data_IF_821414237784
#
_entry.id   IF_821414237784
#
_cell.length_a   1.000
_cell.length_b   1.000
_cell.length_c   1.000
_cell.angle_alpha   90.00
_cell.angle_beta   90.00
_cell.angle_gamma   90.00
#
_symmetry.space_group_name_H-M   'P 1'
#
loop_
_entity.id
_entity.type
_entity.pdbx_description
1 polymer ?
#
# COMPACT_ATOMS: atom_id res chain seq x y z
N UNK A 1 -48.85 17.84 27.71
CA UNK A 1 -48.40 16.71 27.51
C UNK A 1 -47.78 16.86 25.95
N UNK A 2 -46.11 17.96 26.04
CA UNK A 2 -45.17 17.89 25.48
C UNK A 2 -43.78 17.83 25.94
N UNK A 3 -43.76 17.53 27.56
CA UNK A 3 -42.48 17.19 28.19
C UNK A 3 -41.95 15.60 28.23
N UNK A 4 -42.92 14.53 27.45
CA UNK A 4 -42.38 13.33 27.41
C UNK A 4 -41.78 12.71 26.21
N UNK A 5 -42.21 13.98 25.06
CA UNK A 5 -41.84 14.00 23.78
C UNK A 5 -40.05 13.92 23.42
N UNK A 6 -39.54 14.89 23.81
CA UNK A 6 -38.42 15.16 24.26
C UNK A 6 -37.30 14.33 24.48
N UNK A 7 -37.62 13.57 25.42
CA UNK A 7 -37.09 13.23 26.50
C UNK A 7 -36.37 11.22 25.71
N UNK A 8 -37.43 11.37 24.76
CA UNK A 8 -37.32 9.73 24.11
C UNK A 8 -36.13 10.41 22.89
N UNK A 9 -36.66 11.50 22.69
CA UNK A 9 -35.91 11.97 21.38
C UNK A 9 -33.69 12.22 21.96
N UNK A 10 -33.92 12.39 22.98
CA UNK A 10 -32.54 12.23 23.61
C UNK A 10 -31.79 11.37 23.91
N UNK A 11 -33.12 10.22 24.20
CA UNK A 11 -32.68 8.96 24.96
C UNK A 11 -31.66 8.55 23.47
N UNK A 12 -32.38 8.62 22.51
CA UNK A 12 -31.92 7.79 20.60
C UNK A 12 -31.25 8.53 20.49
N UNK A 13 -30.96 10.01 20.74
CA UNK A 13 -29.87 10.64 19.93
C UNK A 13 -28.39 10.37 20.91
N UNK A 14 -28.83 10.20 22.31
CA UNK A 14 -27.26 9.73 23.20
C UNK A 14 -27.03 8.08 22.96
N UNK A 15 -27.99 7.29 22.73
CA UNK A 15 -28.12 5.98 21.84
C UNK A 15 -27.09 6.17 20.42
N UNK A 16 -27.64 7.00 19.64
CA UNK A 16 -27.12 6.74 18.27
C UNK A 16 -25.35 7.33 18.51
N UNK A 17 -25.43 8.25 19.47
CA UNK A 17 -24.17 9.08 19.61
C UNK A 17 -23.00 8.12 20.33
N UNK A 18 -23.60 7.16 21.23
CA UNK A 18 -22.77 5.94 21.52
C UNK A 18 -22.75 4.50 20.83
N UNK A 19 -23.78 4.66 20.07
CA UNK A 19 -23.43 3.40 19.13
C UNK A 19 -22.14 3.76 17.92
N UNK A 20 -22.18 5.05 17.46
CA UNK A 20 -21.15 5.79 16.64
C UNK A 20 -20.11 5.67 17.13
N UNK A 21 -19.66 6.23 18.52
CA UNK A 21 -18.73 6.29 19.18
C UNK A 21 -18.17 4.63 19.42
N UNK A 22 -18.70 3.71 19.09
CA UNK A 22 -18.42 2.07 19.37
C UNK A 22 -17.68 1.70 18.09
N UNK A 23 -18.84 2.28 17.09
CA UNK A 23 -18.08 2.00 15.30
C UNK A 23 -16.42 2.56 14.91
N UNK A 24 -16.21 3.93 15.88
CA UNK A 24 -15.12 4.58 15.47
C UNK A 24 -13.68 3.75 16.15
N UNK A 25 -14.00 2.53 17.05
CA UNK A 25 -13.01 1.79 17.49
C UNK A 25 -12.64 0.12 16.65
N UNK A 26 -13.74 0.14 15.73
CA UNK A 26 -13.72 -0.90 14.62
C UNK A 26 -12.00 -0.71 13.60
N UNK A 27 -10.93 -1.57 13.70
CA UNK A 27 -10.29 -1.21 13.24
C UNK A 27 -10.11 -1.06 11.57
N UNK A 28 -9.78 0.18 11.12
CA UNK A 28 -9.97 0.03 9.79
C UNK A 28 -9.12 -0.91 8.88
N UNK A 29 -8.11 -1.48 9.05
CA UNK A 29 -7.57 -2.44 8.55
C UNK A 29 -8.35 -3.96 8.11
N UNK A 30 -9.32 -4.17 9.62
CA UNK A 30 -10.06 -5.74 9.82
C UNK A 30 -11.37 -5.46 9.08
N UNK A 31 -11.86 -4.05 8.72
CA UNK A 31 -12.78 -3.81 7.28
C UNK A 31 -12.42 -4.32 5.99
N UNK A 32 -11.16 -3.42 5.52
CA UNK A 32 -10.28 -3.43 4.51
C UNK A 32 -10.20 -5.30 3.85
N UNK A 33 -9.58 -5.60 5.26
CA UNK A 33 -9.13 -6.85 4.79
C UNK A 33 -10.67 -7.79 4.55
N UNK A 34 -11.83 -7.66 4.94
CA UNK A 34 -13.04 -8.28 4.59
C UNK A 34 -13.42 -8.06 2.77
N UNK A 35 -12.78 -6.79 2.39
CA UNK A 35 -13.44 -7.28 0.95
C UNK A 35 -12.10 -7.18 -0.03
N UNK A 36 -11.03 -7.48 0.23
CA UNK A 36 -9.67 -7.28 0.12
C UNK A 36 -10.02 -8.56 -1.20
N UNK A 37 -10.19 -9.48 -1.41
CA UNK A 37 -10.60 -10.64 -2.41
C UNK A 37 -11.53 -9.75 -3.66
N UNK A 38 -12.77 -8.95 -3.22
CA UNK A 38 -13.33 -8.44 -4.28
C UNK A 38 -12.62 -7.26 -4.96
N UNK A 39 -12.16 -6.69 -3.86
CA UNK A 39 -10.75 -5.51 -4.65
C UNK A 39 -9.96 -6.31 -5.48
N UNK A 40 -9.13 -7.41 -5.26
CA UNK A 40 -8.21 -8.17 -5.73
C UNK A 40 -8.98 -8.46 -7.16
N UNK A 41 -9.85 -8.95 -7.04
CA UNK A 41 -11.00 -9.95 -8.08
C UNK A 41 -11.40 -8.26 -9.40
N UNK A 42 -12.08 -7.33 -9.08
CA UNK A 42 -12.46 -6.58 -9.61
C UNK A 42 -11.05 -5.57 -10.38
N UNK A 43 -9.88 -5.58 -9.92
CA UNK A 43 -8.61 -5.07 -10.21
C UNK A 43 -8.07 -6.06 -11.26
N UNK A 44 -7.82 -7.43 -11.24
CA UNK A 44 -7.38 -8.59 -12.12
C UNK A 44 -8.98 -8.35 -13.33
N UNK A 45 -10.16 -8.22 -13.39
CA UNK A 45 -10.99 -7.94 -14.07
C UNK A 45 -11.50 -6.99 -15.01
N UNK A 46 -10.79 -5.44 -14.56
CA UNK A 46 -10.13 -4.88 -14.71
C UNK A 46 -9.80 -5.16 -16.14
N UNK A 47 -8.70 -5.57 -16.23
CA UNK A 47 -7.49 -5.85 -16.95
C UNK A 47 -7.09 -7.16 -17.75
N UNK A 48 -8.09 -8.08 -17.74
CA UNK A 48 -8.32 -9.06 -18.34
C UNK A 48 -10.17 -9.66 -18.67
N UNK A 49 -10.62 -9.79 -19.78
CA UNK A 49 -11.78 -10.22 -20.06
C UNK A 49 -11.83 -11.83 -20.12
N UNK A 50 -12.78 -12.14 -18.26
CA UNK A 50 -13.22 -13.32 -18.43
C UNK A 50 -14.18 -13.75 -18.30
N UNK A 51 -14.53 -15.17 -19.00
CA UNK A 51 -15.63 -15.62 -18.95
C UNK A 51 -16.02 -16.51 -17.92
N UNK A 52 -17.10 -16.90 -17.85
CA UNK A 52 -17.75 -17.24 -16.41
C UNK A 52 -16.87 -18.48 -15.85
N UNK A 53 -16.43 -19.78 -16.21
CA UNK A 53 -15.71 -20.79 -15.89
C UNK A 53 -13.94 -19.78 -15.42
N UNK A 54 -13.81 -18.77 -16.24
CA UNK A 54 -12.47 -18.26 -15.42
C UNK A 54 -12.44 -17.72 -14.70
N UNK A 55 -14.18 -16.93 -14.24
CA UNK A 55 -13.88 -16.06 -12.83
C UNK A 55 -14.11 -17.07 -11.77
N UNK A 56 -14.79 -18.52 -12.07
CA UNK A 56 -15.08 -19.47 -11.23
C UNK A 56 -13.55 -20.45 -10.33
N UNK A 57 -12.47 -19.66 -11.68
CA UNK A 57 -11.09 -20.34 -11.54
C UNK A 57 -10.33 -18.96 -10.42
N UNK A 58 -11.06 -17.33 -10.89
CA UNK A 58 -10.07 -16.49 -10.36
C UNK A 58 -10.32 -16.48 -8.73
N UNK A 59 -12.30 -16.80 -8.85
CA UNK A 59 -12.36 -16.76 -7.24
C UNK A 59 -11.80 -17.42 -6.33
N UNK A 60 -11.54 -18.89 -6.82
CA UNK A 60 -10.89 -19.47 -5.81
C UNK A 60 -9.32 -19.06 -6.06
N UNK A 61 -8.63 -18.97 -7.08
CA UNK A 61 -7.19 -18.48 -6.70
C UNK A 61 -6.82 -17.19 -6.19
N UNK A 62 -7.64 -16.59 -5.92
CA UNK A 62 -7.58 -15.03 -5.58
C UNK A 62 -7.62 -15.46 -3.75
N UNK A 63 -8.93 -16.51 -3.85
CA UNK A 63 -9.18 -17.07 -2.15
C UNK A 63 -8.16 -17.55 -1.78
N UNK A 64 -7.42 -18.16 -2.22
CA UNK A 64 -6.20 -19.30 -1.97
C UNK A 64 -5.11 -18.37 -1.55
N UNK A 65 -4.86 -17.36 -2.44
CA UNK A 65 -3.96 -16.65 -2.31
C UNK A 65 -3.64 -15.67 -0.87
N UNK A 66 -5.21 -14.47 -1.27
CA UNK A 66 -5.60 -14.33 0.11
C UNK A 66 -5.28 -15.02 1.65
N UNK A 67 -6.13 -16.55 1.82
CA UNK A 67 -5.63 -17.06 2.45
C UNK A 67 -3.89 -17.48 2.66
N UNK A 68 -3.40 -17.52 1.73
CA UNK A 68 -1.89 -18.01 2.15
C UNK A 68 -1.41 -15.95 2.83
N UNK A 69 -1.60 -15.26 2.41
CA UNK A 69 -1.16 -13.55 2.72
C UNK A 69 -1.91 -13.80 4.13
N UNK A 70 -3.12 -13.91 4.24
CA UNK A 70 -3.64 -13.96 5.67
C UNK A 70 -2.47 -14.77 7.07
N UNK A 71 -2.58 -15.81 6.97
CA UNK A 71 -2.00 -16.89 7.47
C UNK A 71 -0.41 -16.96 7.48
N UNK A 72 0.18 -16.32 6.57
CA UNK A 72 1.87 -16.23 6.79
C UNK A 72 2.56 -14.88 6.57
N UNK A 73 1.82 -13.80 6.41
CA UNK A 73 2.18 -12.80 6.21
C UNK A 73 1.91 -11.87 7.49
N UNK A 74 1.01 -11.77 7.47
CA UNK A 74 -0.49 -10.91 8.56
C UNK A 74 0.61 -10.84 9.85
N UNK A 75 0.81 -12.58 10.25
CA UNK A 75 1.62 -12.71 11.89
C UNK A 75 3.13 -12.14 11.56
N UNK A 76 3.90 -11.93 10.55
CA UNK A 76 5.31 -11.33 10.73
C UNK A 76 5.02 -10.03 10.65
N UNK A 77 4.19 -9.03 9.57
CA UNK A 77 3.90 -7.61 9.86
C UNK A 77 3.13 -7.52 11.44
N UNK A 78 2.66 -8.17 12.04
CA UNK A 78 2.10 -7.85 13.50
C UNK A 78 3.27 -8.04 14.50
N UNK A 79 4.52 -8.37 14.55
CA UNK A 79 5.74 -9.06 14.52
C UNK A 79 6.47 -7.78 14.87
N UNK A 80 6.48 -7.27 13.23
CA UNK A 80 7.43 -6.39 12.70
C UNK A 80 7.08 -5.10 13.37
N UNK A 81 5.61 -4.52 13.18
CA UNK A 81 4.71 -3.62 14.20
C UNK A 81 5.28 -3.26 15.40
N UNK A 82 5.15 -4.57 16.59
CA UNK A 82 5.62 -4.56 17.52
C UNK A 82 7.07 -4.35 17.90
N UNK A 83 7.61 -4.99 17.05
CA UNK A 83 9.05 -4.53 17.16
C UNK A 83 9.43 -3.08 17.32
N UNK A 84 9.09 -2.45 16.27
CA UNK A 84 8.97 -1.24 16.05
C UNK A 84 8.39 -0.50 17.22
N UNK A 85 7.33 -1.02 17.68
CA UNK A 85 6.47 0.24 18.74
C UNK A 85 7.65 0.17 19.93
N UNK A 86 8.13 -1.41 20.35
CA UNK A 86 9.22 -1.31 21.57
C UNK A 86 10.55 -0.93 21.43
N UNK A 87 11.17 -0.88 20.03
CA UNK A 87 12.22 0.54 19.95
C UNK A 87 12.16 1.58 19.85
N UNK A 88 10.89 2.03 19.63
CA UNK A 88 10.76 3.08 19.97
C UNK A 88 10.33 3.90 21.82
N UNK A 89 9.71 2.84 21.98
CA UNK A 89 9.47 2.83 23.85
C UNK A 89 10.72 2.39 24.25
N UNK A 90 11.83 2.04 24.34
CA UNK A 90 13.31 1.92 24.69
C UNK A 90 13.83 2.90 24.14
N UNK A 91 13.05 4.09 23.57
CA UNK A 91 14.15 4.88 23.04
C UNK A 91 15.41 4.74 21.93
N UNK A 92 15.47 3.66 21.29
CA UNK A 92 15.77 2.50 20.09
C UNK A 92 15.64 3.22 19.05
N UNK A 93 15.79 4.37 18.36
CA UNK A 93 15.59 5.37 17.06
C UNK A 93 16.44 6.29 16.80
N UNK A 94 17.56 5.92 16.55
CA UNK A 94 18.44 6.47 16.12
C UNK A 94 18.44 6.41 14.32
N UNK A 95 19.51 6.84 13.39
CA UNK A 95 18.52 7.14 12.35
C UNK A 95 19.57 5.87 11.95
N UNK A 96 20.56 5.29 12.46
CA UNK A 96 20.92 3.57 12.07
C UNK A 96 19.88 2.56 12.12
N UNK A 97 18.64 2.65 13.54
CA UNK A 97 17.84 1.84 13.88
C UNK A 97 16.92 2.31 13.24
N UNK A 98 16.72 3.02 12.37
CA UNK A 98 15.21 3.67 11.65
C UNK A 98 15.81 2.74 10.01
N UNK A 99 16.87 2.91 9.82
CA UNK A 99 17.46 2.23 8.83
C UNK A 99 17.05 0.74 8.83
N UNK A 100 17.59 -0.06 9.79
CA UNK A 100 17.57 -1.25 9.88
C UNK A 100 16.04 -1.49 10.16
N UNK A 101 15.37 -1.20 10.70
CA UNK A 101 13.82 -1.21 10.69
C UNK A 101 13.15 -0.86 9.00
N UNK A 102 13.52 -0.17 8.38
CA UNK A 102 13.05 0.00 6.82
C UNK A 102 13.34 -0.65 6.25
N UNK A 103 14.66 -1.50 6.37
CA UNK A 103 15.57 -2.57 5.53
C UNK A 103 14.70 -4.14 5.90
N UNK A 104 13.84 -3.90 7.40
CA UNK A 104 13.44 -5.61 7.56
C UNK A 104 11.87 -5.05 6.72
N UNK A 105 11.46 -4.09 6.91
CA UNK A 105 9.97 -3.88 6.21
C UNK A 105 10.30 -3.95 4.76
N UNK A 106 11.26 -3.42 4.07
CA UNK A 106 11.62 -4.32 2.94
C UNK A 106 11.52 -5.75 2.20
N UNK A 107 12.16 -6.14 3.38
CA UNK A 107 12.54 -7.37 3.30
C UNK A 107 10.97 -8.40 3.41
N UNK A 108 10.15 -7.71 4.35
CA UNK A 108 8.83 -8.59 4.38
C UNK A 108 7.99 -8.30 3.28
N UNK A 109 8.08 -7.19 2.48
CA UNK A 109 7.66 -7.10 0.83
C UNK A 109 8.07 -7.72 0.16
N UNK A 110 9.41 -7.65 0.07
CA UNK A 110 9.86 -8.69 -1.01
C UNK A 110 9.46 -10.42 -1.05
N UNK A 111 9.46 -10.83 0.00
CA UNK A 111 8.94 -11.96 0.21
C UNK A 111 7.45 -12.23 0.40
N UNK A 112 6.23 -11.44 0.42
CA UNK A 112 5.14 -10.89 0.09
C UNK A 112 5.09 -11.47 -1.43
N UNK A 113 6.11 -10.64 -1.94
CA UNK A 113 5.74 -10.40 -3.67
C UNK A 113 6.16 -11.97 -4.27
N UNK A 114 6.95 -12.28 -3.48
CA UNK A 114 7.73 -14.26 -3.95
C UNK A 114 6.98 -14.72 -3.91
N UNK A 115 5.97 -14.76 -2.69
CA UNK A 115 4.86 -15.88 -2.28
C UNK A 115 3.58 -15.43 -2.99
N UNK A 116 3.01 -14.05 -3.67
CA UNK A 116 2.42 -13.99 -4.54
C UNK A 116 2.54 -14.41 -6.18
N UNK A 117 3.93 -14.40 -6.48
CA UNK A 117 4.30 -14.90 -7.90
C UNK A 117 3.53 -16.17 -8.40
N UNK A 118 3.48 -17.39 -7.22
CA UNK A 118 3.28 -18.34 -8.28
C UNK A 118 1.68 -18.69 -8.75
N UNK A 119 0.97 -17.78 -7.49
CA UNK A 119 -0.40 -17.26 -7.62
C UNK A 119 -0.88 -16.55 -9.16
N UNK A 120 0.03 -15.68 -9.27
CA UNK A 120 -0.12 -15.02 -10.39
C UNK A 120 0.13 -15.37 -11.76
N UNK A 121 0.86 -16.47 -11.57
CA UNK A 121 2.00 -17.05 -12.65
C UNK A 121 0.59 -18.15 -13.28
N UNK A 122 -0.09 -18.80 -12.20
CA UNK A 122 -0.62 -19.77 -12.89
C UNK A 122 -1.58 -19.31 -13.09
N UNK A 123 -2.23 -18.02 -12.62
CA UNK A 123 -3.20 -17.81 -13.46
C UNK A 123 -3.14 -17.18 -14.86
N UNK A 124 -2.06 -16.20 -14.89
CA UNK A 124 -1.61 -15.64 -16.17
C UNK A 124 -0.77 -16.55 -17.30
N UNK A 125 -0.95 -17.79 -17.13
CA UNK A 125 -0.65 -18.90 -18.14
C UNK A 125 -1.67 -19.09 -19.07
N UNK A 126 -3.16 -18.82 -18.37
CA UNK A 126 -3.80 -19.44 -19.64
C UNK A 126 -4.75 -17.85 -20.27
N UNK A 127 -4.00 -17.05 -19.67
CA UNK A 127 -4.52 -15.28 -20.90
C UNK A 127 -3.34 -15.13 -21.67
N UNK A 128 -2.52 -15.80 -22.16
CA UNK A 128 -1.79 -15.86 -23.23
C UNK A 128 -2.14 -15.55 -24.41
N UNK A 129 -3.31 -15.35 -25.32
CA UNK A 129 -3.97 -15.67 -26.26
C UNK A 129 -3.95 -14.13 -27.03
N UNK A 130 -3.50 -13.71 -27.95
CA UNK A 130 -3.43 -12.09 -28.66
C UNK A 130 -4.65 -11.06 -28.01
N UNK A 131 -5.53 -12.03 -28.29
CA UNK A 131 -6.92 -10.70 -28.08
C UNK A 131 -6.69 -11.13 -26.34
N UNK A 132 -6.05 -11.51 -25.28
CA UNK A 132 -5.94 -11.66 -24.34
C UNK A 132 -5.08 -10.06 -23.80
N UNK A 133 -3.93 -10.30 -24.60
CA UNK A 133 -2.71 -9.72 -24.15
C UNK A 133 -3.18 -8.31 -24.90
N UNK A 134 -3.92 -8.32 -25.90
CA UNK A 134 -3.90 -6.89 -26.62
C UNK A 134 -5.36 -6.18 -25.90
N UNK A 135 -6.32 -6.85 -24.96
CA UNK A 135 -7.14 -6.26 -24.14
C UNK A 135 -6.28 -5.53 -22.64
N UNK A 136 -5.36 -6.76 -22.24
CA UNK A 136 -4.60 -6.22 -20.86
C UNK A 136 -3.94 -5.10 -21.71
N UNK A 137 -2.99 -5.00 -22.57
CA UNK A 137 -2.18 -3.48 -23.15
C UNK A 137 -2.88 -2.36 -22.84
N UNK A 138 -4.28 -2.44 -24.09
CA UNK A 138 -5.02 -1.75 -24.00
C UNK A 138 -5.83 -0.85 -23.01
N UNK A 139 -5.95 -1.58 -21.75
CA UNK A 139 -6.12 -1.18 -20.21
C UNK A 139 -5.15 -0.58 -19.40
N UNK A 140 -4.00 -1.01 -19.73
CA UNK A 140 -2.71 -0.78 -19.11
C UNK A 140 -2.84 0.95 -20.06
N UNK A 141 -2.75 0.80 -20.95
CA UNK A 141 -2.50 2.06 -21.70
C UNK A 141 -3.45 3.58 -21.01
N UNK A 142 -4.51 2.96 -21.20
CA UNK A 142 -6.15 3.87 -20.70
C UNK A 142 -6.03 4.18 -18.96
N UNK A 143 -5.23 3.48 -17.93
CA UNK A 143 -4.98 3.65 -17.02
C UNK A 143 -3.59 4.35 -16.91
N UNK A 144 -2.67 4.56 -17.72
CA UNK A 144 -1.56 5.35 -17.80
C UNK A 144 -1.67 7.17 -17.70
N UNK A 145 -2.87 6.47 -19.13
CA UNK A 145 -3.70 8.36 -19.91
C UNK A 145 -4.33 9.11 -18.98
N UNK A 146 -5.15 8.37 -17.47
CA UNK A 146 -5.69 8.82 -16.54
C UNK A 146 -4.65 9.58 -15.85
N UNK A 147 -3.34 8.96 -15.23
CA UNK A 147 -2.61 8.97 -14.75
C UNK A 147 -1.78 10.28 -14.82
N UNK A 148 -1.50 10.52 -16.85
CA UNK A 148 -0.53 11.31 -17.29
C UNK A 148 -1.64 12.56 -16.88
N UNK A 149 -2.95 12.63 -16.94
CA UNK A 149 -3.86 13.85 -16.93
C UNK A 149 -3.90 14.01 -15.40
N UNK A 150 -3.92 13.33 -14.46
CA UNK A 150 -3.38 13.35 -12.86
C UNK A 150 -2.37 14.10 -12.49
N UNK A 151 -1.43 13.83 -13.50
CA UNK A 151 0.25 14.79 -13.44
C UNK A 151 0.13 15.91 -13.95
N UNK A 152 -0.57 15.93 -14.95
CA UNK A 152 -0.55 17.52 -15.54
C UNK A 152 -1.18 18.67 -15.30
N UNK A 153 -1.56 18.40 -13.74
CA UNK A 153 -1.66 19.80 -13.21
C UNK A 153 -0.85 20.66 -12.81
N UNK A 154 -1.33 21.82 -12.38
CA UNK A 154 -0.17 22.95 -12.16
C UNK A 154 0.49 22.15 -10.99
N UNK A 155 2.20 22.93 -10.92
CA UNK A 155 3.04 22.25 -9.83
C UNK A 155 2.35 22.60 -8.83
N UNK A 156 1.74 24.20 -8.47
CA UNK A 156 1.26 24.37 -6.83
C UNK A 156 0.24 23.44 -6.82
N UNK A 157 -1.10 23.12 -7.66
CA UNK A 157 -1.74 21.99 -7.06
C UNK A 157 -1.32 20.61 -6.38
N UNK A 158 -0.59 20.26 -7.54
CA UNK A 158 0.27 18.57 -7.09
C UNK A 158 1.15 18.55 -5.60
N UNK A 159 1.91 20.08 -5.77
CA UNK A 159 2.12 19.96 -3.90
C UNK A 159 1.31 20.17 -3.32
N UNK A 160 0.48 21.16 -3.39
CA UNK A 160 -0.80 20.63 -2.63
C UNK A 160 -1.52 20.00 -2.07
N UNK A 161 -1.60 19.32 -3.10
CA UNK A 161 -2.02 17.64 -2.84
C UNK A 161 -1.79 16.79 -2.50
N UNK A 162 -0.13 16.63 -2.18
CA UNK A 162 0.52 15.80 -1.85
C UNK A 162 1.12 16.34 -1.19
N UNK A 163 1.36 17.64 -0.18
CA UNK A 163 1.48 17.96 1.21
C UNK A 163 0.36 17.47 2.19
N UNK A 164 -1.06 17.81 1.58
CA UNK A 164 -2.19 16.92 2.17
C UNK A 164 -2.50 15.80 2.57
N UNK A 165 -1.88 14.74 1.68
CA UNK A 165 -1.75 13.51 1.15
C UNK A 165 -0.62 12.95 2.38
N UNK A 166 0.48 13.84 2.87
CA UNK A 166 1.60 13.51 3.39
C UNK A 166 0.89 13.72 4.82
N UNK A 167 0.22 15.03 4.93
CA UNK A 167 0.01 15.30 6.76
C UNK A 167 -0.99 14.37 7.10
N UNK A 168 -1.98 13.99 6.20
CA UNK A 168 -2.83 13.24 6.89
C UNK A 168 -2.14 12.23 7.28
N UNK A 169 -1.41 11.55 6.18
CA UNK A 169 -0.80 9.80 6.73
C UNK A 169 0.17 10.03 8.03
N UNK A 170 0.76 11.10 7.77
CA UNK A 170 1.57 11.52 9.18
C UNK A 170 1.03 11.48 10.92
N UNK A 171 -0.34 12.36 10.72
CA UNK A 171 -1.49 12.79 11.67
C UNK A 171 -1.93 11.68 12.11
N UNK A 172 -2.17 10.41 11.23
CA UNK A 172 -2.71 9.42 11.71
C UNK A 172 -1.89 8.58 12.99
N UNK A 173 -0.56 8.72 12.76
CA UNK A 173 0.43 8.06 13.38
C UNK A 173 0.52 8.81 14.56
N UNK A 174 1.18 10.34 14.34
CA UNK A 174 1.97 10.99 15.30
C UNK A 174 0.58 12.14 16.13
N UNK A 175 -0.33 12.25 15.61
CA UNK A 175 -2.05 13.07 15.80
C UNK A 175 -1.16 14.25 15.58
N UNK A 176 -1.71 15.37 16.30
CA UNK A 176 -1.45 16.94 15.71
C UNK A 176 0.12 16.62 15.81
N UNK A 177 0.16 16.98 14.42
CA UNK A 177 1.60 17.30 14.19
C UNK A 177 1.67 19.05 14.53
N UNK A 178 2.55 19.59 14.50
CA UNK A 178 3.59 21.06 15.11
C UNK A 178 3.88 21.61 13.73
N UNK A 179 3.64 22.93 13.84
CA UNK A 179 4.70 23.68 12.31
C UNK A 179 6.11 23.07 11.90
N UNK A 180 6.62 23.07 12.89
CA UNK A 180 8.56 22.52 12.54
C UNK A 180 7.90 20.95 11.58
N UNK A 181 7.11 20.24 12.20
CA UNK A 181 6.67 19.08 11.57
C UNK A 181 6.16 19.29 9.90
N UNK A 182 5.32 20.09 9.72
CA UNK A 182 4.66 20.40 8.64
C UNK A 182 5.61 21.18 7.70
N UNK A 183 6.61 21.96 7.89
CA UNK A 183 7.73 22.55 7.12
C UNK A 183 8.29 21.47 6.84
N UNK A 184 9.05 20.29 7.70
CA UNK A 184 9.71 18.65 6.98
C UNK A 184 9.28 18.58 6.07
N UNK A 185 7.68 18.15 6.11
CA UNK A 185 6.41 17.56 5.44
C UNK A 185 6.57 18.53 3.83
N UNK A 186 6.34 19.50 3.83
CA UNK A 186 6.52 20.54 2.82
C UNK A 186 8.05 20.92 2.46
N UNK A 187 9.04 20.56 2.83
CA UNK A 187 10.19 20.48 2.06
C UNK A 187 10.03 18.98 1.53
N UNK A 188 9.95 18.16 2.11
CA UNK A 188 9.63 16.89 1.30
C UNK A 188 9.06 16.78 0.34
N UNK A 189 8.19 17.42 0.39
CA UNK A 189 7.04 17.30 -0.89
C UNK A 189 7.29 18.13 -2.06
N UNK A 190 8.18 19.12 -1.68
CA UNK A 190 8.90 19.78 -3.02
C UNK A 190 9.86 19.30 -3.88
N UNK A 191 10.61 18.54 -2.62
CA UNK A 191 11.69 17.41 -3.08
C UNK A 191 11.54 16.23 -3.97
N UNK A 192 10.50 16.12 -3.74
CA UNK A 192 9.90 14.49 -4.02
C UNK A 192 8.80 14.74 -4.93
N UNK A 193 8.09 16.47 -5.60
CA UNK A 193 7.04 16.42 -6.21
C UNK A 193 7.26 15.64 -8.06
N UNK A 194 8.53 15.20 -7.89
CA UNK A 194 8.59 14.78 -9.74
C UNK A 194 8.80 13.40 -9.74
N UNK A 195 8.63 13.16 -8.55
CA UNK A 195 9.28 11.49 -8.46
C UNK A 195 8.08 10.50 -8.94
N UNK A 196 6.80 10.88 -9.07
CA UNK A 196 5.37 10.39 -9.72
C UNK A 196 5.48 10.13 -11.07
N UNK A 197 6.24 11.35 -11.76
CA UNK A 197 6.34 11.15 -13.29
C UNK A 197 7.42 10.30 -13.64
N UNK A 198 8.33 10.17 -12.41
CA UNK A 198 9.24 9.44 -13.09
C UNK A 198 9.19 7.73 -12.67
N UNK A 199 8.58 7.32 -11.66
CA UNK A 199 7.29 6.29 -11.31
C UNK A 199 6.60 6.01 -12.33
N UNK A 200 5.88 6.71 -12.96
CA UNK A 200 5.18 6.41 -13.89
C UNK A 200 5.69 6.20 -15.48
N UNK A 201 6.85 7.12 -15.82
CA UNK A 201 7.55 6.41 -16.86
C UNK A 201 8.31 5.02 -16.12
N UNK A 202 8.76 4.66 -15.69
CA UNK A 202 9.36 3.21 -15.16
C UNK A 202 8.41 2.25 -15.33
N UNK A 203 6.89 2.31 -14.29
CA UNK A 203 6.03 1.73 -14.71
C UNK A 203 5.48 0.89 -16.06
N UNK A 204 5.47 2.58 -16.45
CA UNK A 204 5.17 2.14 -18.46
C UNK A 204 6.28 1.10 -18.85
N UNK A 205 7.87 1.26 -18.58
CA UNK A 205 8.83 0.57 -19.67
C UNK A 205 8.92 -0.85 -18.98
N UNK A 206 8.12 -1.22 -17.51
CA UNK A 206 7.84 -2.82 -17.19
C UNK A 206 6.62 -3.33 -17.52
N UNK A 207 5.61 -2.30 -17.85
CA UNK A 207 4.09 -2.81 -18.49
C UNK A 207 4.62 -3.38 -20.18
N UNK A 208 5.28 -2.46 -20.24
CA UNK A 208 6.01 -2.73 -22.14
C UNK A 208 6.77 -4.02 -21.90
N UNK A 209 8.15 -4.04 -21.63
CA UNK A 209 8.59 -5.20 -21.44
C UNK A 209 7.61 -6.63 -21.12
N UNK A 210 6.66 -6.63 -19.80
CA UNK A 210 5.70 -7.57 -19.52
C UNK A 210 5.25 -8.46 -20.69
N UNK A 211 4.19 -6.59 -21.27
CA UNK A 211 3.32 -7.37 -22.50
C UNK A 211 4.18 -7.91 -23.72
N UNK A 212 5.31 -7.47 -24.23
CA UNK A 212 5.84 -8.26 -24.73
C UNK A 212 6.39 -9.85 -24.26
N UNK A 213 7.27 -10.01 -23.04
CA UNK A 213 6.95 -11.25 -22.83
C UNK A 213 6.19 -12.26 -22.97
N UNK A 214 5.10 -11.83 -22.58
CA UNK A 214 3.51 -12.57 -22.21
C UNK A 214 3.20 -12.98 -23.83
N UNK A 215 3.78 -12.21 -24.90
CA UNK A 215 3.72 -12.66 -26.20
C UNK A 215 4.75 -13.67 -26.92
N UNK A 216 5.64 -13.43 -26.30
CA UNK A 216 6.62 -15.65 -26.35
C UNK A 216 5.59 -16.26 -25.85
N UNK A 217 5.16 -16.59 -25.43
CA UNK A 217 3.99 -17.79 -24.84
C UNK A 217 4.57 -18.15 -23.61
N UNK A 218 5.06 -18.11 -22.82
CA UNK A 218 6.43 -18.67 -21.54
C UNK A 218 5.77 -19.50 -21.37
N UNK A 219 6.34 -20.70 -20.51
CA UNK A 219 5.89 -21.68 -19.28
C UNK A 219 5.31 -20.88 -18.21
N UNK A 220 4.72 -21.80 -17.13
CA UNK A 220 4.48 -21.06 -16.12
C UNK A 220 5.71 -20.50 -15.34
N UNK A 221 6.89 -21.96 -15.11
CA UNK A 221 8.27 -21.27 -14.52
C UNK A 221 8.81 -20.55 -15.09
N UNK A 222 8.97 -20.17 -16.31
CA UNK A 222 9.60 -19.09 -17.06
C UNK A 222 8.86 -17.87 -16.54
N UNK A 223 7.58 -17.69 -16.67
CA UNK A 223 6.53 -16.24 -16.22
C UNK A 223 6.55 -16.23 -14.45
N UNK A 224 7.32 -17.14 -14.18
CA UNK A 224 6.99 -16.81 -12.51
C UNK A 224 8.45 -16.57 -12.40
N UNK A 225 9.81 -17.04 -13.04
CA UNK A 225 11.00 -15.88 -12.58
C UNK A 225 11.04 -14.78 -13.19
N UNK A 226 10.58 -14.86 -14.37
CA UNK A 226 10.09 -13.24 -14.69
C UNK A 226 9.48 -12.51 -13.87
N UNK A 227 8.31 -12.55 -13.50
CA UNK A 227 7.63 -11.90 -12.56
C UNK A 227 8.67 -11.64 -11.40
N UNK A 228 8.97 -12.66 -10.89
CA UNK A 228 9.82 -12.36 -9.62
C UNK A 228 10.93 -11.06 -10.03
N UNK A 229 11.45 -11.02 -10.84
CA UNK A 229 12.43 -10.26 -11.60
C UNK A 229 11.92 -8.69 -12.08
N UNK A 230 10.68 -9.07 -12.84
CA UNK A 230 9.95 -7.89 -13.05
C UNK A 230 9.93 -6.85 -11.67
N UNK A 231 8.50 -7.47 -10.80
CA UNK A 231 8.17 -6.79 -9.64
C UNK A 231 9.49 -6.49 -8.38
N UNK A 232 10.53 -7.12 -8.15
CA UNK A 232 11.54 -6.81 -7.34
C UNK A 232 12.79 -5.98 -7.92
N UNK A 233 13.35 -6.61 -8.96
CA UNK A 233 14.44 -5.78 -9.59
C UNK A 233 14.23 -5.46 -11.47
N UNK A 234 12.82 -4.85 -11.63
CA UNK A 234 12.38 -4.78 -12.69
C UNK A 234 13.79 -3.38 -13.52
N UNK A 235 14.45 -3.07 -13.13
CA UNK A 235 15.05 -1.95 -13.39
C UNK A 235 16.49 -2.78 -14.68
N UNK A 236 16.35 -4.21 -13.93
CA UNK A 236 17.41 -4.80 -15.01
C UNK A 236 16.88 -4.83 -16.12
N UNK A 237 15.68 -5.17 -16.31
CA UNK A 237 15.14 -5.79 -17.62
C UNK A 237 14.50 -4.87 -18.02
N UNK A 238 14.83 -3.11 -17.82
CA UNK A 238 13.83 -2.06 -18.00
C UNK A 238 14.81 -0.82 -18.18
N UNK A 239 15.17 0.08 -17.10
CA UNK A 239 16.09 1.17 -17.07
C UNK A 239 17.20 0.85 -15.88
N UNK A 240 18.22 0.46 -16.00
CA UNK A 240 19.28 0.63 -14.88
C UNK A 240 19.32 1.91 -13.83
N UNK A 241 19.32 3.02 -14.69
CA UNK A 241 19.55 4.03 -13.70
C UNK A 241 18.03 4.01 -12.72
N UNK A 242 17.08 3.40 -12.64
CA UNK A 242 15.83 3.52 -11.92
C UNK A 242 16.53 3.26 -10.81
N UNK A 243 17.49 2.22 -10.80
CA UNK A 243 17.95 1.91 -9.12
C UNK A 243 18.56 2.70 -8.19
N UNK A 244 19.10 3.59 -8.78
CA UNK A 244 20.17 4.75 -8.03
C UNK A 244 18.90 5.62 -7.95
N UNK A 245 17.95 6.17 -8.43
CA UNK A 245 16.41 6.84 -7.92
C UNK A 245 15.88 6.15 -7.32
N UNK A 246 15.80 4.94 -7.00
CA UNK A 246 14.71 4.05 -6.13
C UNK A 246 15.53 4.55 -5.04
N UNK A 247 16.80 3.97 -4.79
CA UNK A 247 17.79 4.17 -3.40
C UNK A 247 17.72 5.37 -3.25
N UNK A 248 17.82 6.75 -4.02
CA UNK A 248 17.66 7.92 -3.46
C UNK A 248 16.81 8.25 -3.11
N UNK A 249 15.32 7.48 -3.71
CA UNK A 249 14.27 7.84 -2.94
C UNK A 249 13.85 7.16 -1.41
N UNK A 250 14.64 6.27 -1.59
CA UNK A 250 14.35 5.94 -0.14
C UNK A 250 15.00 6.51 1.25
N UNK A 251 16.12 7.00 0.80
CA UNK A 251 17.09 7.81 1.31
C UNK A 251 16.67 9.21 1.95
N UNK A 252 15.80 9.39 1.13
CA UNK A 252 14.89 10.68 1.55
C UNK A 252 13.77 10.46 2.26
N UNK A 253 13.24 9.51 2.10
CA UNK A 253 12.40 8.70 3.19
C UNK A 253 12.80 8.56 4.56
N UNK A 254 13.55 8.04 4.33
CA UNK A 254 14.62 7.72 5.78
C UNK A 254 15.12 8.61 6.25
N UNK A 255 15.39 10.07 5.93
CA UNK A 255 15.44 11.22 6.44
C UNK A 255 14.47 11.98 6.98
N UNK A 256 12.75 11.86 6.12
CA UNK A 256 12.01 12.24 6.94
C UNK A 256 11.35 11.73 7.93
N UNK A 257 11.48 10.47 8.01
CA UNK A 257 11.43 9.58 9.31
C UNK A 257 12.21 9.75 10.47
N UNK A 258 13.51 10.29 10.45
CA UNK A 258 14.37 10.80 11.40
C UNK A 258 13.83 12.17 11.78
N UNK A 259 13.90 13.18 10.66
CA UNK A 259 13.67 14.49 11.40
C UNK A 259 12.09 14.60 12.18
N UNK A 260 10.97 13.58 12.07
CA UNK A 260 9.58 13.97 12.24
C UNK A 260 10.15 13.13 13.62
N UNK A 261 10.86 12.18 13.85
CA UNK A 261 10.89 11.63 15.32
C UNK A 261 11.88 12.21 16.17
N UNK A 262 12.90 12.95 15.40
CA UNK A 262 13.51 13.88 16.49
C UNK A 262 13.09 15.29 16.76
N UNK A 263 11.89 15.73 16.08
CA UNK A 263 10.72 16.77 16.41
C UNK A 263 9.65 16.08 17.12
N UNK A 264 9.85 14.63 17.31
CA UNK A 264 8.31 14.56 17.73
C UNK A 264 8.30 14.38 19.96
N UNK A 265 7.36 15.25 20.27
CA UNK A 265 7.38 14.93 21.80
C UNK A 265 7.01 13.56 22.51
N UNK A 266 6.73 13.41 23.74
CA UNK A 266 6.62 12.35 24.30
C UNK A 266 4.93 12.38 24.28
N UNK A 267 4.19 12.45 23.70
CA UNK A 267 2.52 12.73 23.66
C UNK A 267 2.72 11.68 22.15
N UNK A 268 3.02 12.74 21.17
CA UNK A 268 3.36 11.78 19.93
C UNK A 268 4.13 10.47 19.75
N UNK A 269 4.83 9.91 19.99
CA UNK A 269 5.83 8.93 20.47
C UNK A 269 4.70 7.92 20.93
N UNK A 270 3.87 8.28 22.64
CA UNK A 270 2.98 7.03 22.66
C UNK A 270 1.79 7.26 22.21
N UNK A 271 1.22 8.13 20.87
CA UNK A 271 0.54 7.73 19.91
C UNK A 271 1.08 6.96 18.76
N UNK A 272 1.98 6.82 18.41
CA UNK A 272 2.54 6.21 17.47
C UNK A 272 2.65 4.69 18.10
N UNK A 273 3.48 4.48 18.70
CA UNK A 273 3.42 3.25 19.56
C UNK A 273 2.24 2.83 19.44
N UNK A 274 1.01 3.39 20.19
CA UNK A 274 0.09 2.42 20.42
C UNK A 274 -0.55 2.03 19.49
N UNK A 275 -0.34 2.91 18.16
CA UNK A 275 -1.09 2.98 17.00
C UNK A 275 -0.25 1.73 16.22
N UNK A 276 0.92 1.64 16.20
CA UNK A 276 1.29 0.27 16.11
C UNK A 276 0.94 -0.57 16.36
N UNK A 277 1.10 -0.50 18.07
CA UNK A 277 0.34 -2.08 18.32
C UNK A 277 -1.17 -2.25 17.85
N UNK A 278 -2.07 -1.49 17.95
CA UNK A 278 -3.12 -1.56 16.72
C UNK A 278 -3.12 -2.25 15.44
N UNK A 279 -2.08 -1.81 15.12
CA UNK A 279 -2.10 -2.04 13.74
C UNK A 279 -1.80 -4.00 13.84
N UNK A 280 -0.95 -4.13 14.70
CA UNK A 280 0.15 -5.66 14.61
C UNK A 280 -1.07 -6.26 15.85
N UNK A 281 -2.29 -5.45 16.67
CA UNK A 281 -3.24 -6.58 17.12
C UNK A 281 -4.28 -6.95 16.16
N UNK A 282 -4.50 -5.87 14.70
CA UNK A 282 -5.20 -6.23 13.97
C UNK A 282 -4.91 -7.47 13.29
N UNK A 283 -3.51 -7.42 12.68
CA UNK A 283 -3.00 -8.09 11.64
C UNK A 283 -3.09 -9.52 12.30
N UNK A 284 -2.75 -9.72 13.90
CA UNK A 284 -3.20 -11.05 14.32
C UNK A 284 -4.07 -11.51 14.05
N UNK A 285 -5.23 -10.37 14.67
CA UNK A 285 -6.70 -11.37 14.76
C UNK A 285 -7.24 -11.37 13.08
N UNK A 286 -6.85 -10.79 12.23
CA UNK A 286 -7.34 -11.26 10.64
C UNK A 286 -6.45 -12.32 10.65
N UNK A 287 -5.57 -12.67 10.66
CA UNK A 287 -4.55 -13.94 10.46
C UNK A 287 -5.11 -15.14 10.96
N UNK A 288 -6.18 -15.43 12.12
CA UNK A 288 -6.49 -16.30 12.95
C UNK A 288 -6.70 -16.66 13.97
#
# INVERSE_FOLDING_TARGET
>A
MIIFSNLRITYHIVILTGLLSLLTSCSSTRFIYTFVDEFIKDEITYFLKLDEDEKVLLNKQVSEMVNWHRTSMLPRYSDYLNNIANKLENDEYSANDISKLMANGRFLIEETVIGLVPYASKFLINHQTSESIDYMEKRMLNRRQERIIELSKSEDILLKERLERLTSSFERFFGDLKDSQITILETHARLTLNESRIRLHNRTLRQKVFIRFLRTQPTEVQLSNYLNTLLLKGYVITNPSYQAFSEESLNRFHFLLVSLLATSNLTQRETIINKLRDYAKDFKTVSG
#
